data_IF_478745729668
#
_entry.id   IF_478745729668
#
_cell.length_a   1.000
_cell.length_b   1.000
_cell.length_c   1.000
_cell.angle_alpha   90.00
_cell.angle_beta   90.00
_cell.angle_gamma   90.00
#
_symmetry.space_group_name_H-M   'P 1'
#
loop_
_entity.id
_entity.type
_entity.pdbx_description
1 polymer ?
#
# COMPACT_ATOMS: atom_id res chain seq x y z
N UNK A 1 -27.02 33.11 -9.80
CA UNK A 1 -28.01 31.91 -9.94
C UNK A 1 -27.01 31.14 -11.26
N UNK A 2 -26.89 30.15 -10.51
CA UNK A 2 -26.80 28.67 -11.62
C UNK A 2 -27.11 27.36 -10.26
N UNK A 3 -27.88 26.32 -10.56
CA UNK A 3 -28.53 25.75 -10.08
C UNK A 3 -27.79 24.18 -9.49
N UNK A 4 -27.88 23.85 -7.70
CA UNK A 4 -27.67 22.71 -7.44
C UNK A 4 -28.03 21.33 -7.81
N UNK A 5 -28.13 20.47 -8.67
CA UNK A 5 -28.67 19.27 -8.92
C UNK A 5 -27.79 18.40 -7.27
N UNK A 6 -29.23 17.92 -7.23
CA UNK A 6 -28.86 17.03 -5.75
C UNK A 6 -29.22 15.36 -6.04
N UNK A 7 -28.55 15.01 -6.87
CA UNK A 7 -28.47 13.15 -7.35
C UNK A 7 -26.72 12.45 -7.07
N UNK A 8 -26.36 12.62 -5.81
CA UNK A 8 -25.54 11.42 -5.82
C UNK A 8 -25.67 9.82 -4.69
N UNK A 9 -26.77 10.44 -3.71
CA UNK A 9 -26.95 9.57 -2.67
C UNK A 9 -27.92 8.26 -3.30
N UNK A 10 -28.45 8.46 -4.17
CA UNK A 10 -29.17 6.91 -4.63
C UNK A 10 -29.10 6.12 -5.43
N UNK A 11 -27.24 6.10 -6.00
CA UNK A 11 -26.46 5.28 -6.87
C UNK A 11 -25.85 4.58 -6.25
N UNK A 12 -25.35 5.25 -4.74
CA UNK A 12 -24.96 4.28 -3.40
C UNK A 12 -25.35 3.34 -3.13
N UNK A 13 -26.69 3.61 -2.61
CA UNK A 13 -27.77 2.42 -1.96
C UNK A 13 -27.96 1.16 -2.96
N UNK A 14 -27.90 1.68 -4.40
CA UNK A 14 -28.31 0.46 -5.29
C UNK A 14 -26.97 -0.40 -5.60
N UNK A 15 -25.97 0.18 -5.31
CA UNK A 15 -24.84 -0.44 -5.05
C UNK A 15 -24.12 -1.47 -4.33
N UNK A 16 -24.75 -1.33 -2.85
CA UNK A 16 -24.90 -2.38 -2.13
C UNK A 16 -25.77 -3.04 -2.13
N UNK A 17 -27.12 -3.05 -3.11
CA UNK A 17 -27.24 -4.39 -3.00
C UNK A 17 -27.00 -5.17 -4.59
N UNK A 18 -25.74 -5.32 -4.49
CA UNK A 18 -25.56 -5.66 -6.04
C UNK A 18 -23.89 -6.38 -5.69
N UNK A 19 -24.00 -6.82 -4.42
CA UNK A 19 -22.95 -7.72 -4.19
C UNK A 19 -23.68 -9.16 -4.66
N UNK A 20 -22.80 -9.81 -5.06
CA UNK A 20 -23.11 -11.54 -5.80
C UNK A 20 -22.97 -12.56 -4.40
N UNK A 21 -24.63 -12.22 -3.84
CA UNK A 21 -24.63 -12.80 -2.46
C UNK A 21 -25.12 -14.26 -3.43
N UNK A 22 -24.71 -15.55 -2.18
CA UNK A 22 -24.61 -16.85 -2.53
C UNK A 22 -26.28 -17.29 -3.40
N UNK A 23 -26.19 -17.99 -4.54
CA UNK A 23 -27.42 -18.30 -5.04
C UNK A 23 -28.32 -19.20 -4.47
N UNK A 24 -28.29 -19.24 -2.90
CA UNK A 24 -29.25 -19.99 -1.53
C UNK A 24 -30.09 -19.03 -1.46
N UNK A 25 -29.53 -17.59 -1.46
CA UNK A 25 -30.25 -16.43 -1.36
C UNK A 25 -31.50 -16.04 -2.18
N UNK A 26 -31.31 -16.31 -3.39
CA UNK A 26 -32.29 -16.03 -4.48
C UNK A 26 -33.15 -16.91 -4.37
N UNK A 27 -32.92 -18.25 -4.53
CA UNK A 27 -33.92 -19.54 -4.41
C UNK A 27 -34.78 -19.42 -3.02
N UNK A 28 -34.22 -19.14 -1.94
CA UNK A 28 -35.04 -18.80 -0.64
C UNK A 28 -35.90 -17.44 -0.64
N UNK A 29 -35.48 -16.64 -1.52
CA UNK A 29 -36.32 -15.31 -1.96
C UNK A 29 -37.36 -15.75 -2.87
N UNK A 30 -37.51 -16.37 -3.67
CA UNK A 30 -38.24 -17.15 -5.14
C UNK A 30 -39.16 -17.92 -3.95
N UNK A 31 -38.91 -18.65 -3.21
CA UNK A 31 -39.97 -19.65 -2.83
C UNK A 31 -40.55 -19.10 -1.96
N UNK A 32 -40.02 -17.69 -0.66
CA UNK A 32 -40.98 -17.12 -0.27
C UNK A 32 -41.90 -16.20 -0.83
N UNK A 33 -41.21 -15.63 -1.55
CA UNK A 33 -42.04 -14.96 -2.83
C UNK A 33 -43.45 -15.68 -3.23
N UNK A 34 -43.08 -16.85 -3.78
CA UNK A 34 -44.32 -18.20 -4.40
C UNK A 34 -44.86 -18.23 -2.99
N UNK A 35 -44.64 -18.40 -2.22
CA UNK A 35 -45.60 -18.73 -0.55
C UNK A 35 -46.37 -17.60 -0.62
N UNK A 36 -45.52 -16.34 -0.63
CA UNK A 36 -47.08 -15.23 -0.48
C UNK A 36 -47.55 -14.98 -1.72
N UNK A 37 -47.46 -15.46 -2.78
CA UNK A 37 -48.13 -14.86 -3.47
C UNK A 37 -49.54 -16.05 -4.10
N UNK A 38 -49.26 -17.39 -3.29
CA UNK A 38 -50.10 -18.07 -3.19
C UNK A 38 -50.78 -18.28 -1.73
N UNK A 39 -50.58 -17.58 -0.90
CA UNK A 39 -51.47 -17.55 0.35
C UNK A 39 -52.55 -16.12 -0.13
N UNK A 40 -51.52 -15.20 -0.75
CA UNK A 40 -52.55 -13.81 -1.18
C UNK A 40 -53.91 -14.33 -2.29
N UNK A 41 -53.75 -15.11 -2.97
CA UNK A 41 -54.45 -16.26 -4.09
C UNK A 41 -54.86 -16.79 -2.83
N UNK A 42 -54.82 -17.48 -2.32
CA UNK A 42 -55.87 -18.27 -1.61
C UNK A 42 -57.13 -17.55 -0.56
N UNK A 43 -56.48 -16.62 -0.20
CA UNK A 43 -57.30 -15.45 0.58
C UNK A 43 -58.14 -14.27 -0.47
N UNK A 44 -58.19 -14.31 -1.47
CA UNK A 44 -59.13 -13.69 -2.12
C UNK A 44 -60.59 -13.78 -1.73
N UNK A 45 -60.94 -14.92 -1.67
CA UNK A 45 -62.25 -15.00 -1.13
C UNK A 45 -63.01 -14.53 0.05
N UNK A 46 -62.23 -14.27 0.93
CA UNK A 46 -62.52 -14.18 2.09
C UNK A 46 -63.28 -12.48 2.07
N UNK A 47 -64.09 -12.11 2.42
CA UNK A 47 -65.20 -10.65 3.38
C UNK A 47 -63.89 -10.44 4.13
N UNK A 48 -63.66 -9.03 3.68
CA UNK A 48 -62.99 -7.72 4.06
C UNK A 48 -61.25 -7.92 4.19
N UNK A 49 -61.25 -8.88 3.02
CA UNK A 49 -60.02 -9.50 2.25
C UNK A 49 -58.78 -8.06 2.23
N UNK A 50 -59.75 -6.82 1.47
CA UNK A 50 -58.89 -5.82 1.50
C UNK A 50 -58.22 -5.35 2.36
N UNK A 51 -58.97 -4.87 3.39
CA UNK A 51 -59.21 -4.15 4.58
C UNK A 51 -57.76 -4.70 5.66
N UNK A 52 -57.98 -6.01 5.41
CA UNK A 52 -57.01 -6.87 6.45
C UNK A 52 -55.78 -7.19 5.84
N UNK A 53 -55.57 -7.15 4.67
CA UNK A 53 -54.37 -7.35 3.29
C UNK A 53 -53.80 -6.37 3.37
N UNK A 54 -54.37 -4.91 3.57
CA UNK A 54 -54.28 -3.19 3.71
C UNK A 54 -52.94 -3.22 5.07
N UNK A 55 -53.90 -3.41 6.14
CA UNK A 55 -53.89 -3.64 7.19
C UNK A 55 -52.56 -4.05 7.59
N UNK A 56 -52.11 -5.34 7.38
CA UNK A 56 -51.10 -6.58 7.53
C UNK A 56 -50.17 -6.29 6.82
N UNK A 57 -50.26 -6.02 5.17
CA UNK A 57 -48.97 -5.40 4.68
C UNK A 57 -48.56 -4.63 4.99
N UNK A 58 -49.10 -3.05 4.98
CA UNK A 58 -48.60 -2.36 5.59
C UNK A 58 -48.07 -2.11 7.09
N UNK A 59 -48.60 -2.73 7.95
CA UNK A 59 -47.69 -3.13 8.73
C UNK A 59 -45.96 -3.34 8.83
N UNK A 60 -46.40 -4.58 8.07
CA UNK A 60 -45.25 -5.14 8.33
C UNK A 60 -44.07 -4.59 6.99
N UNK A 61 -44.67 -3.86 5.60
CA UNK A 61 -43.55 -2.96 5.46
C UNK A 61 -43.33 -1.55 5.74
N UNK A 62 -43.82 -1.40 7.15
CA UNK A 62 -43.53 -0.34 8.11
C UNK A 62 -42.27 -0.89 9.35
N UNK A 63 -42.75 -2.21 9.46
CA UNK A 63 -41.44 -3.44 10.13
C UNK A 63 -40.31 -3.56 9.77
N UNK A 64 -40.40 -3.13 8.44
CA UNK A 64 -39.20 -3.66 6.83
C UNK A 64 -38.70 -2.23 7.09
N UNK A 65 -39.17 -1.21 6.78
CA UNK A 65 -38.48 -0.12 6.72
C UNK A 65 -37.81 0.03 8.04
N UNK A 66 -38.97 -0.25 9.26
CA UNK A 66 -38.12 0.49 10.41
C UNK A 66 -36.19 -0.53 10.60
N UNK A 67 -37.03 -1.46 10.46
CA UNK A 67 -36.07 -2.32 10.84
C UNK A 67 -34.39 -2.28 9.65
N UNK A 68 -34.49 -2.21 8.31
CA UNK A 68 -33.84 -2.14 7.59
C UNK A 68 -33.34 -0.01 7.86
N UNK A 69 -33.92 0.79 7.75
CA UNK A 69 -32.89 2.11 7.91
C UNK A 69 -33.10 2.81 9.18
N UNK A 70 -33.65 1.89 10.42
CA UNK A 70 -33.17 2.68 12.03
C UNK A 70 -32.69 1.51 12.62
N UNK A 71 -33.15 0.57 12.80
CA UNK A 71 -32.44 -0.76 13.65
C UNK A 71 -31.49 -1.36 12.85
N UNK A 72 -30.89 -1.35 11.51
CA UNK A 72 -29.92 -1.91 11.32
C UNK A 72 -28.37 -1.31 11.32
N UNK A 73 -28.88 0.10 11.50
CA UNK A 73 -28.01 1.43 11.11
C UNK A 73 -27.65 1.15 13.03
N UNK A 74 -28.94 1.25 13.59
CA UNK A 74 -28.28 1.02 15.00
C UNK A 74 -26.86 -0.09 15.62
N UNK A 75 -27.86 -1.23 15.05
CA UNK A 75 -26.84 -2.20 15.30
C UNK A 75 -25.23 -1.85 14.67
N UNK A 76 -25.16 -1.62 13.51
CA UNK A 76 -23.88 -1.27 13.15
C UNK A 76 -23.19 -0.20 14.09
N UNK A 77 -24.02 0.55 14.05
CA UNK A 77 -23.19 1.73 15.11
C UNK A 77 -22.91 1.61 16.34
N UNK A 78 -23.56 0.32 16.82
CA UNK A 78 -23.14 -0.66 18.05
C UNK A 78 -22.11 -1.29 18.21
N UNK A 79 -21.70 -1.63 16.93
CA UNK A 79 -20.77 -2.83 16.96
C UNK A 79 -19.59 -2.53 16.24
N UNK A 80 -19.53 -0.79 15.60
CA UNK A 80 -18.35 -0.20 15.46
C UNK A 80 -17.46 0.78 16.34
N UNK A 81 -17.70 0.35 17.45
CA UNK A 81 -17.14 0.57 18.80
C UNK A 81 -16.81 -0.83 19.30
N UNK A 82 -17.16 -1.80 18.76
CA UNK A 82 -16.61 -3.00 19.48
C UNK A 82 -15.00 -3.26 19.18
N UNK A 83 -13.92 -2.94 19.87
CA UNK A 83 -12.84 -3.88 19.68
C UNK A 83 -12.81 -5.10 19.69
N UNK A 84 -12.08 -5.91 18.84
CA UNK A 84 -11.77 -7.63 18.81
C UNK A 84 -10.06 -7.29 18.86
N UNK A 85 -9.64 -8.08 19.93
CA UNK A 85 -8.40 -8.47 20.17
C UNK A 85 -7.95 -9.38 19.64
N UNK A 86 -6.63 -9.99 18.63
CA UNK A 86 -6.56 -10.57 18.34
C UNK A 86 -4.50 -10.77 19.18
N UNK A 87 -4.29 -11.91 19.20
CA UNK A 87 -3.32 -11.99 19.86
C UNK A 87 -2.01 -11.91 19.29
N UNK A 88 -2.01 -11.99 18.45
CA UNK A 88 -0.78 -11.55 17.23
C UNK A 88 -1.66 -11.23 15.88
N UNK A 89 -0.55 -10.88 14.92
CA UNK A 89 -0.95 -10.96 13.40
C UNK A 89 -1.12 -12.22 13.00
N UNK A 90 -2.52 -12.40 12.20
CA UNK A 90 -2.54 -13.57 11.50
C UNK A 90 -2.46 -13.02 10.27
N UNK A 91 -0.95 -12.78 9.43
CA UNK A 91 -0.54 -12.50 8.19
C UNK A 91 -1.56 -13.58 7.06
N UNK A 92 -2.15 -14.65 7.09
CA UNK A 92 -2.56 -15.27 6.53
C UNK A 92 -4.50 -15.12 6.48
N UNK A 93 -4.90 -14.67 7.32
CA UNK A 93 -6.10 -14.84 7.53
C UNK A 93 -6.17 -12.88 6.66
N UNK A 94 -5.06 -12.18 7.11
CA UNK A 94 -5.26 -10.85 7.00
C UNK A 94 -5.42 -10.78 5.28
N UNK A 95 -3.93 -11.26 4.41
CA UNK A 95 -4.24 -11.54 3.30
C UNK A 95 -5.37 -12.28 2.25
N UNK A 96 -6.03 -12.74 2.77
CA UNK A 96 -7.58 -13.64 2.79
C UNK A 96 -8.61 -12.22 2.76
N UNK A 97 -8.59 -11.02 3.50
CA UNK A 97 -9.25 -9.84 3.96
C UNK A 97 -8.81 -8.93 2.64
N UNK A 98 -7.57 -8.72 2.29
CA UNK A 98 -6.68 -8.36 1.18
C UNK A 98 -7.61 -8.59 -0.22
N UNK A 99 -7.37 -10.31 -0.53
CA UNK A 99 -8.12 -10.47 -1.74
C UNK A 99 -9.71 -9.58 -1.76
N UNK A 100 -10.36 -9.89 -0.75
CA UNK A 100 -11.43 -9.13 -0.87
C UNK A 100 -12.14 -7.87 -0.86
N UNK A 101 -10.75 -7.05 -1.26
CA UNK A 101 -10.69 -5.74 -0.92
C UNK A 101 -11.62 -5.26 -2.29
N UNK A 102 -12.24 -4.06 -2.04
CA UNK A 102 -12.97 -3.75 -2.91
C UNK A 102 -12.33 -2.03 -3.42
N UNK A 103 -12.19 -1.22 -2.27
CA UNK A 103 -11.99 0.00 -2.21
C UNK A 103 -10.32 0.76 -1.74
N UNK A 104 -9.90 -0.15 -0.86
CA UNK A 104 -8.56 0.35 0.04
C UNK A 104 -8.03 -0.34 0.80
N UNK A 105 -6.73 -0.82 0.30
CA UNK A 105 -5.74 -1.61 1.49
C UNK A 105 -4.71 -0.54 2.05
N UNK A 106 -4.85 -0.25 3.08
CA UNK A 106 -2.94 0.19 3.80
C UNK A 106 -2.29 -0.54 4.91
N UNK A 107 -1.18 -0.67 4.56
CA UNK A 107 0.08 -1.24 5.54
C UNK A 107 0.72 0.06 6.21
N UNK A 108 0.89 -0.43 7.14
CA UNK A 108 1.88 0.94 7.56
C UNK A 108 2.32 -0.29 8.78
N UNK A 109 3.93 -0.33 8.70
CA UNK A 109 4.92 -0.91 9.87
C UNK A 109 6.14 -0.23 9.81
N UNK A 110 6.74 -1.08 10.50
CA UNK A 110 9.05 -0.78 10.18
C UNK A 110 9.02 -1.55 9.23
N UNK A 111 9.11 -3.19 9.33
CA UNK A 111 8.95 -3.85 8.45
C UNK A 111 8.04 -5.10 8.58
N UNK A 112 7.80 -6.05 8.08
CA UNK A 112 6.49 -6.99 8.31
C UNK A 112 7.18 -8.31 7.06
N UNK A 113 6.58 -9.48 8.68
CA UNK A 113 6.78 -10.29 8.01
C UNK A 113 5.67 -10.91 6.47
N UNK A 114 5.30 -10.11 6.45
CA UNK A 114 4.09 -10.11 5.32
C UNK A 114 4.55 -10.58 4.00
N UNK A 115 5.34 -9.72 3.89
CA UNK A 115 6.25 -9.36 2.82
C UNK A 115 7.68 -10.71 2.59
N UNK A 116 7.45 -11.94 3.62
CA UNK A 116 8.43 -12.71 3.87
C UNK A 116 7.77 -13.55 2.78
N UNK A 117 9.34 -14.90 2.93
CA UNK A 117 8.21 -16.02 1.58
C UNK A 117 7.38 -17.22 1.84
N UNK A 118 6.95 -16.34 2.82
CA UNK A 118 6.11 -17.43 3.63
C UNK A 118 4.76 -17.16 3.46
N UNK A 119 4.83 -15.99 3.44
CA UNK A 119 3.33 -15.19 3.36
C UNK A 119 2.90 -14.04 1.95
N UNK A 120 4.07 -13.93 1.62
CA UNK A 120 4.27 -12.53 0.28
C UNK A 120 3.63 -13.41 -0.93
N UNK A 121 3.46 -14.71 -1.34
CA UNK A 121 2.50 -15.23 -2.34
C UNK A 121 1.07 -15.14 -2.31
N UNK A 122 0.66 -15.43 -1.25
CA UNK A 122 -1.06 -15.35 -0.66
C UNK A 122 -1.35 -14.05 -1.05
N UNK A 123 0.07 -13.05 0.05
CA UNK A 123 -0.61 -11.04 -0.30
C UNK A 123 -0.33 -10.61 -1.78
N UNK A 124 0.33 -10.90 -1.99
CA UNK A 124 0.11 -10.76 -3.51
C UNK A 124 -0.46 -11.22 -4.85
N UNK A 125 -1.26 -12.27 -4.38
CA UNK A 125 -2.31 -12.56 -5.12
C UNK A 125 -3.68 -11.86 -4.80
N UNK A 126 -3.72 -11.44 -3.39
CA UNK A 126 -4.46 -10.75 -2.85
C UNK A 126 -4.65 -9.28 -3.03
N UNK A 127 -3.05 -8.38 -3.65
CA UNK A 127 -2.87 -7.54 -4.12
C UNK A 127 -3.64 -7.19 -5.75
N UNK A 128 -3.02 -8.45 -6.40
CA UNK A 128 -3.23 -8.75 -7.72
C UNK A 128 -5.15 -8.62 -7.92
N UNK A 129 -5.62 -9.24 -6.62
CA UNK A 129 -7.46 -9.53 -7.01
C UNK A 129 -8.06 -7.61 -6.37
N UNK A 130 -7.19 -7.40 -5.59
CA UNK A 130 -7.91 -6.08 -5.42
C UNK A 130 -7.25 -4.65 -6.06
N UNK A 131 -6.55 -4.92 -6.26
CA UNK A 131 -6.43 -3.66 -7.77
C UNK A 131 -7.15 -4.15 -9.12
N UNK A 132 -6.84 -5.38 -9.25
CA UNK A 132 -8.30 -5.83 -10.57
C UNK A 132 -9.46 -5.63 -9.83
N UNK A 133 -10.24 -5.09 -8.72
CA UNK A 133 -11.57 -4.55 -8.91
C UNK A 133 -11.55 -3.04 -8.11
N UNK A 134 -10.24 -2.20 -8.64
CA UNK A 134 -10.11 -1.03 -8.45
C UNK A 134 -9.82 -0.37 -7.09
N UNK A 135 -9.30 -1.72 -6.55
CA UNK A 135 -8.58 -0.99 -4.75
C UNK A 135 -7.72 -0.22 -4.68
N UNK A 136 -7.88 1.01 -3.99
CA UNK A 136 -6.11 1.09 -4.19
C UNK A 136 -5.35 0.82 -3.07
N UNK A 137 -4.07 0.31 -2.81
CA UNK A 137 -3.30 -0.44 -2.04
C UNK A 137 -2.13 0.46 -1.61
N UNK A 138 -1.91 1.20 -0.60
CA UNK A 138 -0.97 1.82 0.00
C UNK A 138 0.49 0.97 1.16
N UNK A 139 0.83 1.15 0.79
CA UNK A 139 2.11 0.51 1.63
C UNK A 139 3.43 1.49 2.39
N UNK A 140 3.43 1.88 3.40
CA UNK A 140 4.47 2.36 4.16
C UNK A 140 4.87 2.11 5.38
N UNK A 141 6.58 1.93 4.95
CA UNK A 141 7.43 1.22 5.60
C UNK A 141 7.95 2.11 6.19
N UNK A 142 9.07 1.62 7.23
CA UNK A 142 10.18 2.64 7.28
C UNK A 142 11.37 2.94 6.37
N UNK A 143 12.25 3.59 6.29
CA UNK A 143 13.10 4.00 5.76
C UNK A 143 14.04 3.34 5.88
N UNK A 144 15.16 2.43 5.35
CA UNK A 144 16.39 1.50 5.96
C UNK A 144 17.30 2.35 6.46
N UNK A 145 17.96 3.49 5.91
CA UNK A 145 18.87 4.36 5.92
C UNK A 145 18.29 5.77 7.00
N UNK A 146 17.21 5.82 7.51
CA UNK A 146 16.76 6.45 8.48
C UNK A 146 16.93 6.48 10.27
N UNK A 147 16.85 7.65 10.83
CA UNK A 147 17.74 7.44 12.35
C UNK A 147 16.71 6.77 12.94
N UNK A 148 15.24 6.48 12.34
CA UNK A 148 14.46 5.89 13.53
C UNK A 148 14.36 4.07 12.97
N UNK A 149 15.17 3.83 12.07
CA UNK A 149 15.87 2.68 11.79
C UNK A 149 16.40 1.78 13.01
N UNK A 150 17.64 2.90 13.57
CA UNK A 150 18.38 2.54 14.45
C UNK A 150 17.76 2.67 16.14
N UNK A 151 17.18 3.69 15.94
CA UNK A 151 16.03 3.39 17.26
C UNK A 151 15.24 2.38 17.14
N UNK A 152 14.40 2.00 16.42
CA UNK A 152 13.84 0.94 16.82
C UNK A 152 14.45 -0.29 17.03
N UNK A 153 15.96 -0.50 16.01
CA UNK A 153 16.50 -1.49 16.74
C UNK A 153 17.03 -1.76 17.56
N UNK A 154 17.55 -1.01 18.88
CA UNK A 154 17.71 -0.53 20.18
C UNK A 154 16.34 -0.94 20.96
N UNK A 155 15.24 -0.76 20.50
CA UNK A 155 14.17 -0.93 20.92
C UNK A 155 13.49 -2.37 21.10
N UNK A 156 14.03 -3.01 19.78
CA UNK A 156 13.89 -4.99 19.79
C UNK A 156 15.20 -5.19 20.58
N UNK A 157 15.90 -5.03 20.85
CA UNK A 157 17.58 -5.77 21.46
C UNK A 157 17.73 -6.91 21.03
N UNK A 158 17.72 -7.80 21.56
CA UNK A 158 18.43 -9.05 21.23
C UNK A 158 17.26 -9.79 20.08
N UNK A 159 15.92 -9.50 19.96
CA UNK A 159 15.22 -9.60 19.24
C UNK A 159 15.10 -9.99 17.66
N UNK A 160 15.66 -8.81 17.67
CA UNK A 160 15.91 -8.16 15.71
C UNK A 160 17.53 -8.44 15.35
N UNK A 161 17.45 -9.64 14.53
CA UNK A 161 18.58 -9.42 13.50
C UNK A 161 18.27 -7.91 12.99
N UNK A 162 19.15 -7.16 12.75
CA UNK A 162 19.34 -6.39 11.66
C UNK A 162 18.11 -5.78 10.32
N UNK A 163 17.47 -5.42 11.46
CA UNK A 163 16.18 -4.37 10.63
C UNK A 163 16.12 -3.67 9.76
N UNK A 164 17.51 -3.37 9.49
CA UNK A 164 17.69 -2.51 8.11
C UNK A 164 17.68 -3.86 6.94
N UNK A 165 18.25 -4.97 7.20
CA UNK A 165 18.32 -6.17 6.53
C UNK A 165 16.83 -6.30 6.19
N UNK A 166 16.30 -6.89 7.36
CA UNK A 166 14.60 -7.05 7.08
C UNK A 166 13.74 -5.93 6.26
N UNK A 167 14.07 -4.76 6.38
CA UNK A 167 13.48 -3.75 5.77
C UNK A 167 14.00 -4.10 4.24
N UNK A 168 15.36 -3.70 3.95
CA UNK A 168 15.39 -4.33 2.64
C UNK A 168 14.95 -5.18 1.68
N UNK A 169 15.00 -6.86 2.66
CA UNK A 169 14.40 -7.72 2.22
C UNK A 169 13.12 -7.06 1.87
N UNK A 170 12.15 -6.55 2.14
CA UNK A 170 10.56 -6.47 2.13
C UNK A 170 10.50 -5.39 0.64
N UNK A 171 11.61 -4.26 0.77
CA UNK A 171 11.75 -3.71 -0.32
C UNK A 171 11.77 -4.22 -1.78
N UNK A 172 12.75 -5.28 -1.50
CA UNK A 172 13.12 -5.97 -2.10
C UNK A 172 11.95 -6.85 -3.19
N UNK A 173 11.32 -7.55 -2.55
CA UNK A 173 10.35 -8.60 -2.79
C UNK A 173 9.28 -7.47 -3.44
N UNK A 174 8.87 -6.37 -2.64
CA UNK A 174 7.70 -5.22 -3.15
C UNK A 174 8.06 -4.79 -4.68
N UNK A 175 9.53 -4.26 -5.10
CA UNK A 175 9.58 -3.96 -6.45
C UNK A 175 10.16 -5.02 -7.07
N UNK A 176 10.28 -6.70 -7.39
CA UNK A 176 9.75 -7.39 -8.16
C UNK A 176 8.15 -7.57 -8.35
N UNK A 177 7.66 -7.55 -7.43
CA UNK A 177 6.16 -7.90 -7.44
C UNK A 177 5.20 -6.51 -8.17
N UNK A 178 5.74 -5.55 -7.61
CA UNK A 178 5.25 -3.95 -8.30
C UNK A 178 5.60 -4.33 -10.21
N UNK A 179 7.00 -4.53 -10.36
CA UNK A 179 7.53 -4.88 -11.95
C UNK A 179 6.49 -5.54 -12.85
N UNK A 180 6.08 -6.48 -11.97
CA UNK A 180 5.17 -7.98 -12.38
C UNK A 180 3.58 -7.37 -12.47
N UNK A 181 3.50 -6.80 -12.76
CA UNK A 181 1.56 -5.80 -12.66
C UNK A 181 1.79 -5.27 -14.02
N UNK A 182 0.75 -5.33 -14.61
CA UNK A 182 0.51 -4.70 -15.50
C UNK A 182 -0.02 -3.00 -14.64
N UNK A 183 -0.15 -2.14 -16.56
CA UNK A 183 -0.15 -0.66 -15.86
C UNK A 183 -1.28 0.05 -15.07
N UNK A 184 -2.85 -0.71 -14.90
CA UNK A 184 -3.53 -0.42 -14.20
C UNK A 184 -3.33 -0.64 -13.06
N UNK A 185 -2.90 -2.11 -12.70
CA UNK A 185 -2.80 -2.49 -11.14
C UNK A 185 -1.77 -1.62 -10.74
N UNK A 186 -0.39 -1.56 -11.47
CA UNK A 186 0.56 -1.03 -11.07
C UNK A 186 0.48 0.79 -10.36
N UNK A 187 -0.61 1.34 -11.35
CA UNK A 187 -1.26 2.97 -10.90
C UNK A 187 -2.03 2.96 -9.76
N UNK A 188 -2.10 1.76 -9.15
CA UNK A 188 -3.36 1.47 -7.69
C UNK A 188 -2.25 0.65 -6.81
N UNK A 189 -1.13 0.57 -7.35
CA UNK A 189 -0.10 -0.16 -5.96
C UNK A 189 1.12 1.44 -5.88
N UNK A 190 0.92 1.85 -4.24
CA UNK A 190 2.07 2.75 -4.04
C UNK A 190 2.73 2.26 -2.78
N UNK A 191 4.02 2.29 -2.83
CA UNK A 191 4.73 1.72 -1.57
C UNK A 191 6.06 3.26 -1.37
N UNK A 192 5.65 3.71 -0.32
CA UNK A 192 6.57 4.47 -0.01
C UNK A 192 7.30 4.52 1.64
N UNK A 193 8.06 5.29 1.74
CA UNK A 193 9.13 5.20 2.83
C UNK A 193 9.21 6.18 3.61
N UNK A 194 8.63 5.70 5.15
CA UNK A 194 8.74 6.67 5.80
C UNK A 194 10.38 7.46 6.87
N UNK A 195 10.51 8.49 7.23
CA UNK A 195 11.89 8.73 8.54
C UNK A 195 11.79 8.64 9.44
N UNK A 196 10.12 8.67 9.66
CA UNK A 196 9.63 9.01 11.12
C UNK A 196 9.37 7.85 11.74
N UNK A 197 9.30 7.28 12.77
CA UNK A 197 8.77 6.16 14.04
C UNK A 197 7.16 6.05 13.22
N UNK A 198 6.49 5.38 13.17
CA UNK A 198 5.15 5.19 13.18
C UNK A 198 4.47 5.22 14.77
N UNK A 199 5.29 4.73 15.74
CA UNK A 199 4.47 4.20 17.02
C UNK A 199 3.25 3.27 16.80
N UNK A 200 2.38 3.07 16.03
CA UNK A 200 1.33 1.84 15.50
C UNK A 200 1.90 1.41 14.15
N UNK A 201 0.99 0.00 14.15
CA UNK A 201 0.80 -0.02 13.09
C UNK A 201 -0.54 -0.69 12.39
N UNK A 202 -0.62 -0.91 11.26
CA UNK A 202 -1.99 -0.36 10.11
C UNK A 202 -2.20 -1.43 9.38
N UNK A 203 -3.13 -2.02 9.52
CA UNK A 203 -3.14 -3.17 8.49
C UNK A 203 -4.67 -2.66 8.45
N UNK A 204 -5.14 -2.28 6.85
CA UNK A 204 -6.47 -1.67 6.58
C UNK A 204 -6.57 -2.96 5.78
N UNK A 205 -8.19 -2.95 5.80
CA UNK A 205 -9.42 -3.66 4.02
C UNK A 205 -10.61 -3.16 4.84
N UNK A 206 -11.01 -1.95 3.55
CA UNK A 206 -11.71 -1.29 3.31
C UNK A 206 -12.25 -0.16 4.37
N UNK A 207 -13.04 -1.01 5.60
CA UNK A 207 -13.86 -0.35 6.33
C UNK A 207 -13.06 -0.83 8.12
N UNK A 208 -12.69 -1.71 8.04
CA UNK A 208 -11.78 -2.23 9.01
C UNK A 208 -10.51 -2.32 8.71
N UNK A 209 -10.04 -2.16 10.15
CA UNK A 209 -8.68 -2.49 10.37
C UNK A 209 -7.91 -3.18 11.46
N UNK A 210 -6.67 -3.88 11.61
CA UNK A 210 -5.74 -4.13 12.48
C UNK A 210 -4.78 -2.96 13.04
N UNK A 211 -4.97 -2.76 13.88
CA UNK A 211 -3.85 -1.62 14.72
C UNK A 211 -3.20 -2.35 15.75
N UNK A 212 -2.06 -2.46 15.76
CA UNK A 212 -1.05 -2.51 17.02
C UNK A 212 -0.25 -1.52 17.35
N UNK A 213 -0.08 -0.85 18.77
CA UNK A 213 1.40 -0.08 19.23
C UNK A 213 2.42 -0.57 19.45
N UNK A 214 3.41 -0.05 18.86
CA UNK A 214 5.02 -0.57 18.46
C UNK A 214 5.89 -0.63 20.06
N UNK A 215 5.55 -1.64 20.36
CA UNK A 215 6.46 -2.34 22.09
C UNK A 215 7.81 -2.36 21.94
N UNK A 216 8.40 -1.67 23.04
CA UNK A 216 9.93 -2.47 23.45
C UNK A 216 10.08 -3.78 23.54
N UNK A 217 10.89 -4.74 22.78
CA UNK A 217 10.92 -6.07 22.78
C UNK A 217 9.99 -6.92 22.14
N UNK A 218 9.55 -6.17 20.80
CA UNK A 218 8.29 -7.41 20.29
C UNK A 218 8.77 -6.65 19.12
N UNK A 219 8.19 -7.73 17.72
CA UNK A 219 8.29 -7.49 16.60
C UNK A 219 6.68 -7.15 16.27
N UNK A 220 6.66 -6.12 15.57
CA UNK A 220 4.81 -5.58 15.04
C UNK A 220 3.70 -6.84 15.13
N UNK A 221 3.98 -7.69 14.43
CA UNK A 221 3.18 -8.82 14.13
C UNK A 221 2.68 -10.01 15.38
N UNK A 222 3.86 -9.60 16.11
CA UNK A 222 3.68 -10.48 17.74
C UNK A 222 3.13 -9.88 18.97
N UNK A 223 2.79 -8.44 18.92
CA UNK A 223 1.93 -7.68 19.62
C UNK A 223 0.16 -7.70 19.05
N UNK A 224 -0.15 -7.33 20.70
CA UNK A 224 -2.15 -7.51 20.42
C UNK A 224 -2.33 -6.42 19.12
N UNK A 225 -3.17 -6.95 18.43
CA UNK A 225 -4.06 -6.71 17.41
C UNK A 225 -5.53 -5.99 17.46
N UNK A 226 -5.88 -5.01 17.34
CA UNK A 226 -7.27 -4.31 17.65
C UNK A 226 -7.48 -4.26 16.38
N UNK A 227 -9.28 -5.09 16.25
CA UNK A 227 -9.64 -5.10 15.00
C UNK A 227 -10.74 -3.97 15.31
N UNK A 228 -10.51 -2.97 14.77
CA UNK A 228 -12.11 -2.13 14.56
C UNK A 228 -12.33 -1.50 13.56
N UNK A 229 -13.33 -0.70 13.62
CA UNK A 229 -13.90 0.05 12.07
C UNK A 229 -12.92 1.12 12.12
N UNK A 230 -12.64 1.60 10.75
CA UNK A 230 -12.04 2.67 10.39
C UNK A 230 -12.87 4.13 10.98
N UNK A 231 -13.53 4.04 10.68
CA UNK A 231 -14.87 5.21 11.67
C UNK A 231 -14.68 5.55 12.99
N UNK A 232 -14.24 4.22 13.44
CA UNK A 232 -14.11 4.25 15.17
C UNK A 232 -12.85 5.15 15.79
N UNK A 233 -13.34 6.19 16.58
CA UNK A 233 -12.17 7.01 17.18
C UNK A 233 -10.46 6.59 17.04
N UNK A 234 -10.68 5.32 17.83
CA UNK A 234 -8.97 4.79 17.29
C UNK A 234 -8.83 4.62 16.30
N UNK A 235 -9.95 4.08 15.04
CA UNK A 235 -9.17 3.59 13.79
C UNK A 235 -8.87 5.19 13.06
N UNK A 236 -9.81 6.03 13.30
CA UNK A 236 -9.70 7.38 12.86
C UNK A 236 -8.33 8.50 13.45
N UNK A 237 -8.10 7.53 14.56
CA UNK A 237 -6.84 8.65 14.49
C UNK A 237 -5.56 7.98 14.18
N UNK A 238 -5.83 6.44 13.47
CA UNK A 238 -3.96 5.74 13.22
C UNK A 238 -4.34 6.10 11.85
N UNK A 239 -5.36 6.20 11.01
CA UNK A 239 -6.05 6.96 9.44
C UNK A 239 -4.86 8.17 9.68
N UNK A 240 -5.37 9.01 10.27
CA UNK A 240 -4.62 10.62 10.03
C UNK A 240 -3.30 10.27 10.37
N UNK A 241 -2.71 9.28 11.04
CA UNK A 241 -0.91 9.18 11.38
C UNK A 241 -0.85 9.32 9.85
N UNK A 242 -1.79 7.52 9.17
CA UNK A 242 -0.93 7.47 8.30
C UNK A 242 -1.25 8.36 6.83
N UNK A 243 -1.83 9.35 7.33
CA UNK A 243 -2.06 10.22 6.40
C UNK A 243 -1.13 10.93 6.52
N UNK A 244 -0.86 11.70 7.89
CA UNK A 244 0.58 12.44 8.00
C UNK A 244 1.52 11.94 7.13
N UNK A 245 1.77 10.56 7.81
CA UNK A 245 3.29 9.90 7.36
C UNK A 245 3.54 9.73 5.71
N UNK A 246 2.38 9.83 5.36
CA UNK A 246 2.47 9.54 3.69
C UNK A 246 2.72 10.76 3.35
N UNK A 247 1.92 12.41 3.62
CA UNK A 247 2.42 13.05 2.84
C UNK A 247 3.93 13.36 2.61
N UNK A 248 4.45 12.84 3.82
CA UNK A 248 6.26 13.27 4.52
C UNK A 248 6.89 12.34 3.81
N UNK A 249 6.37 11.15 3.31
CA UNK A 249 7.21 10.25 2.73
C UNK A 249 7.73 10.23 1.54
N UNK A 250 8.72 9.07 1.35
CA UNK A 250 9.33 8.94 -0.16
C UNK A 250 8.61 7.75 -1.11
N UNK A 251 8.77 8.08 -2.32
CA UNK A 251 7.98 7.03 -3.35
C UNK A 251 9.47 6.11 -3.29
N UNK A 252 8.99 4.55 -2.94
CA UNK A 252 10.20 3.39 -3.17
C UNK A 252 10.98 3.78 -3.86
N UNK A 253 10.42 4.25 -5.47
CA UNK A 253 10.98 4.27 -6.65
C UNK A 253 12.31 4.86 -6.10
N UNK A 254 12.29 6.40 -5.47
CA UNK A 254 13.38 7.20 -5.11
C UNK A 254 14.64 6.45 -4.47
N UNK A 255 13.97 6.07 -3.67
CA UNK A 255 14.97 4.55 -2.88
C UNK A 255 15.70 3.16 -4.37
N UNK A 256 15.04 3.12 -4.61
CA UNK A 256 15.76 2.11 -5.78
C UNK A 256 16.40 2.47 -6.59
N UNK A 257 16.04 3.51 -7.12
CA UNK A 257 15.96 3.86 -8.82
C UNK A 257 16.50 5.23 -9.13
N UNK A 258 17.73 6.10 -9.19
CA UNK A 258 17.85 7.57 -9.52
C UNK A 258 17.51 7.81 -10.88
N UNK A 259 16.66 8.51 -11.36
CA UNK A 259 16.46 9.22 -12.46
C UNK A 259 17.46 10.39 -13.06
N UNK A 260 18.47 9.91 -14.05
CA UNK A 260 19.41 10.77 -14.37
C UNK A 260 19.19 10.79 -15.97
N UNK A 261 19.19 12.49 -16.41
CA UNK A 261 19.44 12.72 -17.50
C UNK A 261 20.83 13.32 -17.76
N UNK A 262 21.38 12.83 -19.02
CA UNK A 262 22.33 12.73 -19.47
C UNK A 262 22.71 13.93 -20.24
N UNK A 263 23.25 15.37 -20.75
CA UNK A 263 23.42 16.20 -21.89
C UNK A 263 24.87 16.19 -22.19
N UNK A 264 25.29 16.26 -23.58
CA UNK A 264 26.26 16.05 -24.26
C UNK A 264 26.15 17.97 -24.73
N UNK A 265 27.79 18.03 -25.09
CA UNK A 265 28.16 19.27 -25.83
C UNK A 265 27.38 20.27 -26.58
N UNK A 266 26.27 18.84 -27.23
CA UNK A 266 25.49 19.43 -28.73
C UNK A 266 23.45 19.60 -28.00
N UNK A 267 23.78 19.75 -26.58
CA UNK A 267 22.62 19.63 -25.80
C UNK A 267 21.33 18.80 -26.15
N UNK A 268 22.00 17.29 -26.71
CA UNK A 268 21.71 15.80 -26.81
C UNK A 268 21.52 15.61 -25.53
N UNK A 269 19.79 15.11 -25.55
CA UNK A 269 19.26 14.41 -23.94
C UNK A 269 19.12 12.99 -24.15
N UNK A 270 19.46 12.29 -22.84
CA UNK A 270 19.29 10.86 -22.59
C UNK A 270 18.87 11.01 -21.61
N UNK A 271 18.01 10.28 -21.17
CA UNK A 271 17.10 9.90 -19.79
C UNK A 271 17.49 8.41 -19.09
N UNK A 272 18.06 8.04 -18.09
CA UNK A 272 18.30 6.87 -17.86
C UNK A 272 17.44 6.68 -16.55
N UNK A 273 17.58 5.72 -16.19
CA UNK A 273 16.70 5.35 -14.93
C UNK A 273 17.74 4.35 -13.85
N UNK A 274 18.84 4.37 -13.13
CA UNK A 274 19.91 3.48 -12.42
C UNK A 274 19.66 3.27 -11.31
N UNK A 275 19.81 2.11 -11.32
CA UNK A 275 20.28 1.47 -9.59
C UNK A 275 21.41 2.33 -9.00
N UNK A 276 21.41 2.37 -7.51
CA UNK A 276 22.37 3.29 -7.24
C UNK A 276 23.04 2.65 -6.02
N UNK A 277 24.18 3.35 -5.31
CA UNK A 277 23.96 2.90 -4.05
C UNK A 277 25.20 3.83 -3.02
N UNK A 278 25.20 4.28 -1.85
CA UNK A 278 25.85 5.47 -1.20
C UNK A 278 26.65 4.89 -0.42
N UNK A 279 28.57 4.81 -0.94
CA UNK A 279 29.88 4.46 0.23
C UNK A 279 30.13 6.10 0.41
N UNK A 280 30.22 6.16 1.47
CA UNK A 280 31.49 7.16 2.36
C UNK A 280 30.78 8.50 1.83
N UNK A 281 29.24 8.61 1.92
CA UNK A 281 29.01 9.46 1.26
C UNK A 281 28.39 9.80 0.00
N UNK A 282 29.40 9.12 -0.87
CA UNK A 282 29.39 9.52 -2.09
C UNK A 282 28.10 8.40 -2.66
N UNK A 283 27.34 9.43 -4.11
CA UNK A 283 27.03 8.72 -4.96
C UNK A 283 27.39 7.53 -6.10
N UNK A 284 27.10 6.37 -6.39
CA UNK A 284 27.16 5.74 -7.15
C UNK A 284 25.63 4.88 -7.89
N UNK A 285 26.37 5.59 -9.07
CA UNK A 285 25.25 4.45 -10.51
C UNK A 285 25.87 3.24 -10.75
N UNK A 286 25.14 2.45 -10.97
CA UNK A 286 25.30 0.65 -11.56
C UNK A 286 24.57 0.86 -12.71
N UNK A 287 25.20 0.94 -14.19
CA UNK A 287 24.62 0.47 -15.45
C UNK A 287 25.33 0.30 -16.25
N UNK A 288 25.82 -0.89 -17.07
CA UNK A 288 26.39 -1.30 -18.32
C UNK A 288 25.94 -0.33 -19.64
N UNK A 289 25.12 -0.25 -19.23
CA UNK A 289 24.30 0.79 -21.02
C UNK A 289 24.73 2.16 -20.97
N UNK A 290 24.90 2.63 -19.34
CA UNK A 290 25.34 4.37 -19.00
C UNK A 290 26.84 4.06 -19.68
N UNK A 291 27.56 3.25 -18.94
CA UNK A 291 29.07 3.19 -19.76
C UNK A 291 29.05 3.09 -21.03
N UNK A 292 28.64 2.22 -21.50
CA UNK A 292 28.32 1.78 -22.98
C UNK A 292 28.05 3.37 -23.77
N UNK A 293 27.13 4.02 -23.17
CA UNK A 293 26.89 5.82 -23.83
C UNK A 293 27.86 6.48 -23.66
N UNK A 294 28.46 6.63 -22.38
CA UNK A 294 29.64 7.24 -21.88
C UNK A 294 30.82 7.02 -23.09
N UNK A 295 31.53 5.56 -23.37
CA UNK A 295 32.18 5.32 -24.06
C UNK A 295 31.93 5.82 -25.58
N UNK A 296 30.97 6.01 -26.02
CA UNK A 296 30.73 6.45 -27.49
C UNK A 296 30.49 7.87 -27.40
N UNK A 297 30.48 8.37 -26.35
CA UNK A 297 31.24 10.11 -26.35
C UNK A 297 32.08 10.56 -25.80
N UNK A 298 32.59 11.52 -25.85
CA UNK A 298 33.97 12.14 -24.83
C UNK A 298 33.51 12.48 -23.35
N UNK A 299 34.00 12.05 -22.90
CA UNK A 299 33.43 11.99 -21.64
C UNK A 299 33.40 13.51 -20.61
N UNK A 300 34.44 14.54 -21.15
CA UNK A 300 34.73 15.95 -20.92
C UNK A 300 33.68 16.50 -21.27
N UNK A 301 32.53 16.31 -22.08
CA UNK A 301 31.50 16.62 -23.04
C UNK A 301 30.25 16.30 -22.62
N UNK A 302 30.15 15.39 -21.36
CA UNK A 302 29.05 14.93 -20.52
C UNK A 302 28.76 15.29 -19.28
N UNK A 303 27.53 15.97 -19.32
CA UNK A 303 27.08 16.16 -17.67
C UNK A 303 25.64 15.46 -17.37
N UNK A 304 25.24 14.74 -16.04
CA UNK A 304 24.27 14.57 -15.36
C UNK A 304 23.67 15.40 -14.45
N UNK A 305 22.21 15.12 -14.94
CA UNK A 305 21.18 15.68 -14.27
C UNK A 305 20.33 14.96 -13.57
N UNK A 306 19.78 15.05 -12.11
CA UNK A 306 18.75 14.32 -11.44
C UNK A 306 18.14 15.51 -10.74
N UNK A 307 17.27 15.81 -10.64
CA UNK A 307 16.27 16.24 -9.25
C UNK A 307 16.02 16.11 -8.75
N UNK A 308 16.58 14.32 -8.09
CA UNK A 308 16.39 13.89 -7.20
C UNK A 308 18.12 13.39 -6.01
N UNK A 309 18.95 14.50 -6.96
CA UNK A 309 20.25 15.00 -6.04
C UNK A 309 20.02 15.49 -4.93
N UNK A 310 20.63 15.79 -3.93
CA UNK A 310 20.78 16.69 -2.99
C UNK A 310 21.79 18.31 -3.52
N UNK A 311 22.70 18.57 -4.19
CA UNK A 311 23.53 18.98 -4.83
C UNK A 311 22.70 19.84 -6.26
N UNK A 312 22.16 20.91 -6.79
CA UNK A 312 21.74 21.14 -7.91
C UNK A 312 22.30 21.51 -8.93
N UNK A 313 22.58 20.78 -10.17
CA UNK A 313 23.44 21.60 -10.60
C UNK A 313 24.05 20.07 -11.57
N UNK A 314 25.04 20.56 -12.52
CA UNK A 314 25.84 19.22 -13.67
C UNK A 314 26.60 18.78 -12.68
N UNK A 315 26.67 17.03 -12.60
CA UNK A 315 27.61 15.98 -12.09
C UNK A 315 28.49 15.91 -12.88
N UNK A 316 29.51 16.04 -12.62
CA UNK A 316 30.74 15.03 -13.33
C UNK A 316 30.28 13.56 -12.75
N UNK A 317 30.83 12.79 -14.30
CA UNK A 317 30.36 11.03 -14.28
C UNK A 317 32.45 10.65 -13.95
N UNK A 318 32.35 9.93 -13.16
CA UNK A 318 33.51 9.38 -13.08
C UNK A 318 33.87 7.91 -13.25
N UNK A 319 33.94 7.21 -13.90
CA UNK A 319 33.90 5.57 -14.36
C UNK A 319 34.80 5.07 -13.01
N UNK A 320 34.23 4.25 -12.63
CA UNK A 320 34.90 3.21 -11.25
C UNK A 320 35.88 2.12 -11.77
N UNK A 321 37.13 2.27 -12.04
CA UNK A 321 37.75 1.01 -12.02
C UNK A 321 37.75 -0.10 -11.43
N UNK A 322 37.89 -0.74 -12.65
CA UNK A 322 37.40 -2.74 -12.19
C UNK A 322 38.38 -3.32 -11.37
N UNK A 323 39.12 -2.85 -11.63
CA UNK A 323 40.64 -3.39 -10.32
C UNK A 323 41.05 -2.82 -8.77
N UNK A 324 39.89 -2.03 -9.04
CA UNK A 324 39.94 -0.92 -7.77
C UNK A 324 39.24 -1.56 -6.52
N UNK A 325 40.02 -1.30 -5.19
CA UNK A 325 39.35 -2.54 -4.08
C UNK A 325 37.77 -1.75 -3.78
N UNK A 326 37.92 -0.42 -4.17
CA UNK A 326 36.58 0.28 -4.21
C UNK A 326 35.35 -0.11 -5.07
N UNK A 327 35.53 -1.22 -6.14
CA UNK A 327 34.94 -1.44 -6.95
C UNK A 327 34.31 -2.88 -6.37
N UNK A 328 35.29 -3.47 -5.70
CA UNK A 328 34.28 -4.45 -4.67
C UNK A 328 33.79 -4.23 -3.51
N UNK A 329 33.90 -3.03 -3.11
CA UNK A 329 32.96 -2.62 -2.01
C UNK A 329 31.62 -2.49 -2.72
N UNK A 330 31.61 -1.71 -3.61
CA UNK A 330 30.25 -1.24 -4.27
C UNK A 330 29.59 -2.59 -5.17
N UNK A 331 30.56 -3.51 -5.33
CA UNK A 331 29.88 -4.80 -5.47
C UNK A 331 28.94 -5.26 -4.41
N UNK A 332 30.02 -5.31 -3.12
CA UNK A 332 28.96 -5.83 -2.15
C UNK A 332 27.63 -4.94 -1.65
N UNK A 333 27.98 -3.82 -1.58
CA UNK A 333 26.90 -2.80 -1.02
C UNK A 333 25.53 -3.14 -2.29
N UNK A 334 25.99 -3.11 -3.57
CA UNK A 334 25.46 -3.20 -4.29
C UNK A 334 24.35 -4.47 -4.50
N UNK A 335 24.77 -5.72 -3.93
CA UNK A 335 24.41 -7.12 -4.10
C UNK A 335 23.83 -7.02 -2.47
N UNK A 336 24.26 -6.27 -0.91
CA UNK A 336 23.12 -5.97 0.16
C UNK A 336 21.88 -5.37 -0.34
N UNK A 337 21.90 -4.43 -1.72
CA UNK A 337 20.87 -3.49 -1.80
C UNK A 337 19.85 -4.19 -2.11
N UNK A 338 20.15 -4.92 -3.30
CA UNK A 338 19.56 -5.72 -4.36
C UNK A 338 19.33 -7.01 -4.94
N UNK A 339 20.13 -7.73 -3.91
CA UNK A 339 20.38 -9.12 -4.43
C UNK A 339 20.81 -8.80 -5.63
N UNK A 340 21.40 -8.64 -6.49
CA UNK A 340 21.74 -8.71 -7.71
C UNK A 340 23.41 -8.64 -7.68
N UNK A 341 23.77 -8.86 -8.77
CA UNK A 341 25.29 -8.18 -9.11
C UNK A 341 25.46 -7.02 -9.83
N UNK A 342 26.38 -6.13 -9.66
CA UNK A 342 26.48 -5.15 -11.22
C UNK A 342 27.92 -5.09 -11.68
N UNK A 343 28.34 -5.10 -12.44
CA UNK A 343 30.31 -4.99 -13.40
C UNK A 343 30.21 -3.64 -13.44
N UNK A 344 29.63 -3.26 -13.86
CA UNK A 344 30.34 -0.95 -13.94
C UNK A 344 29.70 -0.36 -12.98
N UNK A 345 30.14 0.85 -12.07
CA UNK A 345 29.74 1.97 -11.73
C UNK A 345 30.43 3.33 -12.03
N UNK A 346 29.75 3.98 -11.75
CA UNK A 346 29.94 5.39 -12.27
C UNK A 346 29.77 6.29 -11.30
N UNK A 347 30.85 7.00 -10.44
CA UNK A 347 30.61 7.93 -9.34
C UNK A 347 29.83 9.07 -10.04
N UNK A 348 28.52 9.77 -9.27
CA UNK A 348 28.49 11.29 -9.45
C UNK A 348 28.81 12.18 -8.87
N UNK A 349 29.92 12.49 -9.11
CA UNK A 349 30.28 13.99 -8.07
C UNK A 349 30.02 14.80 -8.59
N UNK A 350 29.23 15.95 -7.17
CA UNK A 350 28.79 16.96 -7.40
C UNK A 350 30.19 18.49 -8.28
N UNK A 351 29.57 19.14 -8.90
CA UNK A 351 29.95 19.89 -9.25
C UNK A 351 30.89 20.60 -8.36
N UNK A 352 32.22 21.09 -8.20
CA UNK A 352 33.54 21.79 -7.20
C UNK A 352 33.23 22.87 -7.48
N UNK A 353 31.67 23.55 -6.24
CA UNK A 353 31.68 24.83 -6.39
C UNK A 353 33.30 25.94 -5.47
N UNK A 354 33.35 26.10 -7.23
CA UNK A 354 34.57 27.36 -6.52
C UNK A 354 34.36 28.39 -5.96
N UNK A 355 34.58 28.53 -4.39
CA UNK A 355 34.00 29.75 -4.09
C UNK A 355 35.53 30.80 -4.13
N UNK A 356 35.14 31.45 -4.79
CA UNK A 356 35.92 32.74 -5.48
C UNK A 356 36.47 33.55 -3.97
#
# INVERSE_FOLDING_TARGET
>A
MNAWSPVPRLRWLLRTLRTPRRPQSLTALAALTGCAALLLWTAHGMDSYQQNLALNLGTDLVGVVITVFVIGPLISRAQEGRVREHTRLDYEWFASQVHGATACVKVLDTFSNLFGPQFSERLFRGIRAATGQGARVQILLLDPDSLAVILRGRELGEQSADIRRDIMRNLRTLDHFARRLDDTSRALLEVRLCQTSPGVTLYRWDERCLVSFLTVGRLSGEGVQLEVAVRSPLGTFVEQRFDELWRQSKPMEHFTRLPLTLVDASDGRREFRCHFVYVEDRLYVAGSDLVSYMARHRLDQLSAYSESLTAPGAHELIVVDDESPLHALLIQHFAEKYDASATAFVELRPPVLVTE
#
